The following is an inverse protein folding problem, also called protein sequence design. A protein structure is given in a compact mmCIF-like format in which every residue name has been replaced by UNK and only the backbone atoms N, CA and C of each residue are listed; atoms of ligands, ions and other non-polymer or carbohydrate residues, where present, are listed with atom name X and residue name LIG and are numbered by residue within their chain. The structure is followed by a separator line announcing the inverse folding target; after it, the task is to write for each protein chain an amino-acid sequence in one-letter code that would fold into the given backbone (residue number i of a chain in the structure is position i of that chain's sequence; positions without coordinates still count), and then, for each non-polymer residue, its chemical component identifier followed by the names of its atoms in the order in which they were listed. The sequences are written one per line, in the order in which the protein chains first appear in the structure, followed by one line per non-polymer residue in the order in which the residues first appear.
data_IF_597609895419
#
_entry.id   IF_597609895419
#
_cell.length_a   1.000
_cell.length_b   1.000
_cell.length_c   1.000
_cell.angle_alpha   90.00
_cell.angle_beta   90.00
_cell.angle_gamma   90.00
#
_symmetry.space_group_name_H-M   'P 1'
#
loop_
_entity.id
_entity.type
_entity.pdbx_description
1 polymer ?
#
# COMPACT_ATOMS: atom_id res chain seq x y z
N UNK A 1 0.67 13.72 -17.94
CA UNK A 1 0.11 13.00 -18.93
C UNK A 1 -1.42 12.12 -18.09
N UNK A 2 -2.31 12.57 -19.31
CA UNK A 2 -3.86 12.28 -18.61
C UNK A 2 -4.23 11.05 -18.72
N UNK A 3 -5.08 10.50 -18.03
CA UNK A 3 -5.75 9.18 -18.00
C UNK A 3 -6.16 8.66 -19.39
N UNK A 4 -6.70 9.79 -20.11
CA UNK A 4 -6.44 9.72 -21.49
C UNK A 4 -5.82 8.83 -22.65
N UNK A 5 -4.37 9.71 -22.11
CA UNK A 5 -3.23 9.62 -22.96
C UNK A 5 -2.27 8.06 -22.51
N UNK A 6 -2.81 7.98 -20.87
CA UNK A 6 -2.30 6.39 -20.64
C UNK A 6 -2.88 5.26 -21.07
N UNK A 7 -4.00 5.70 -21.53
CA UNK A 7 -5.55 4.59 -21.80
C UNK A 7 -4.95 3.65 -23.49
N UNK A 8 -4.77 5.63 -24.13
CA UNK A 8 -4.30 5.08 -25.75
C UNK A 8 -3.08 4.23 -25.84
N UNK A 9 -2.00 4.48 -24.62
CA UNK A 9 -0.72 4.31 -24.83
C UNK A 9 -0.88 2.46 -24.50
N UNK A 10 -1.69 2.36 -23.89
CA UNK A 10 -2.57 0.71 -22.67
C UNK A 10 -3.06 -0.21 -24.03
N UNK A 11 -4.11 0.41 -25.33
CA UNK A 11 -4.48 -0.08 -26.26
C UNK A 11 -3.55 -0.54 -27.40
N UNK A 12 -3.30 0.48 -27.82
CA UNK A 12 -1.68 0.60 -28.82
C UNK A 12 -0.96 -0.28 -28.64
N UNK A 13 -0.29 -0.51 -27.50
CA UNK A 13 0.60 -1.63 -27.10
C UNK A 13 0.00 -2.66 -27.50
N UNK A 14 -1.70 -2.61 -27.17
CA UNK A 14 -1.73 -4.35 -26.95
C UNK A 14 -2.15 -4.77 -27.86
N UNK A 15 -1.81 -6.16 -28.38
CA UNK A 15 -1.80 -7.63 -29.27
C UNK A 15 -2.36 -7.95 -29.21
N UNK A 16 -2.96 -8.53 -27.91
CA UNK A 16 -3.67 -10.20 -27.42
C UNK A 16 -4.98 -9.63 -27.70
N UNK A 17 -6.06 -10.36 -28.11
CA UNK A 17 -7.41 -9.79 -28.56
C UNK A 17 -8.37 -9.87 -26.85
N UNK A 18 -8.14 -10.61 -26.00
CA UNK A 18 -9.02 -10.28 -24.65
C UNK A 18 -8.93 -9.10 -23.58
N UNK A 19 -7.81 -8.75 -24.23
CA UNK A 19 -6.77 -7.80 -23.42
C UNK A 19 -6.90 -6.50 -23.79
N UNK A 20 -6.97 -6.69 -25.32
CA UNK A 20 -6.99 -5.23 -26.30
C UNK A 20 -8.63 -5.05 -25.96
N UNK A 21 -9.43 -6.38 -26.17
CA UNK A 21 -10.99 -5.82 -25.84
C UNK A 21 -11.02 -5.03 -24.55
N UNK A 22 -10.80 -5.76 -23.23
CA UNK A 22 -11.01 -5.36 -21.85
C UNK A 22 -10.60 -3.80 -21.50
N UNK A 23 -9.46 -3.61 -22.06
CA UNK A 23 -9.24 -2.08 -22.53
C UNK A 23 -9.69 -1.27 -23.51
N UNK A 24 -9.87 -2.02 -24.30
CA UNK A 24 -10.77 -1.04 -25.33
C UNK A 24 -12.55 -0.78 -24.62
N UNK A 25 -13.48 -1.48 -23.95
CA UNK A 25 -14.26 -1.50 -23.26
C UNK A 25 -14.29 -0.68 -21.79
N UNK A 26 -13.34 -0.64 -21.33
CA UNK A 26 -12.88 0.44 -20.46
C UNK A 26 -12.77 1.78 -20.89
N UNK A 27 -11.64 1.72 -21.97
CA UNK A 27 -11.66 3.39 -22.32
C UNK A 27 -12.86 3.87 -23.28
N UNK A 28 -13.58 2.63 -24.21
CA UNK A 28 -14.63 2.96 -24.41
C UNK A 28 -15.88 3.74 -23.54
N UNK A 29 -16.22 3.16 -22.55
CA UNK A 29 -16.54 3.62 -21.38
C UNK A 29 -15.66 5.02 -20.90
N UNK A 30 -14.95 5.13 -20.40
CA UNK A 30 -14.08 6.46 -20.15
C UNK A 30 -14.60 7.25 -21.11
N UNK A 31 -14.11 7.30 -22.29
CA UNK A 31 -14.96 8.03 -23.18
C UNK A 31 -16.16 8.69 -23.53
N UNK A 32 -17.46 7.65 -23.23
CA UNK A 32 -18.43 7.92 -23.64
C UNK A 32 -18.87 8.67 -21.98
N UNK A 33 -18.33 8.38 -20.68
CA UNK A 33 -18.48 8.75 -19.59
C UNK A 33 -17.68 10.07 -19.34
N UNK A 34 -17.03 10.64 -20.76
CA UNK A 34 -16.76 11.97 -20.17
C UNK A 34 -17.84 13.08 -19.95
N UNK A 35 -18.36 12.80 -18.89
CA UNK A 35 -19.81 13.24 -18.44
C UNK A 35 -19.55 13.62 -17.26
N UNK A 36 -20.19 14.96 -16.90
CA UNK A 36 -19.86 15.52 -15.73
C UNK A 36 -20.08 15.34 -14.12
N UNK A 37 -18.74 15.33 -13.59
CA UNK A 37 -18.57 15.68 -12.49
C UNK A 37 -18.44 14.19 -11.65
N UNK A 38 -17.34 13.82 -11.60
CA UNK A 38 -15.92 13.22 -10.15
C UNK A 38 -16.05 11.67 -9.60
N UNK A 39 -16.65 10.97 -10.37
CA UNK A 39 -16.29 9.39 -9.83
C UNK A 39 -16.14 8.56 -11.16
N UNK A 40 -14.76 8.13 -11.12
CA UNK A 40 -14.60 6.58 -11.92
C UNK A 40 -15.47 5.17 -11.86
N UNK A 41 -16.30 5.04 -13.07
CA UNK A 41 -16.87 4.19 -13.21
C UNK A 41 -16.53 3.05 -12.34
N UNK A 42 -17.15 2.12 -11.59
CA UNK A 42 -16.65 0.95 -10.96
C UNK A 42 -16.26 0.04 -11.82
N UNK A 43 -16.70 0.04 -13.39
CA UNK A 43 -16.20 -1.17 -14.09
C UNK A 43 -15.33 -0.58 -15.08
N UNK A 44 -14.49 0.08 -14.63
CA UNK A 44 -13.38 0.72 -15.32
C UNK A 44 -12.56 -0.12 -14.26
N UNK A 45 -12.69 0.05 -13.07
CA UNK A 45 -11.74 -0.42 -12.28
C UNK A 45 -11.79 -1.87 -11.83
N UNK A 46 -12.74 -2.06 -12.15
CA UNK A 46 -12.70 -3.84 -12.19
C UNK A 46 -11.69 -4.55 -13.48
N UNK A 47 -12.18 -3.53 -14.33
CA UNK A 47 -11.37 -4.04 -15.82
C UNK A 47 -10.01 -3.78 -15.69
N UNK A 48 -9.30 -2.71 -15.33
CA UNK A 48 -8.32 -2.29 -15.07
C UNK A 48 -6.86 -3.23 -13.51
N UNK A 49 -8.22 -3.39 -12.82
CA UNK A 49 -7.49 -4.95 -11.62
C UNK A 49 -7.35 -5.87 -12.65
N UNK A 50 -8.65 -6.58 -13.68
CA UNK A 50 -8.32 -7.65 -13.90
C UNK A 50 -6.97 -7.78 -15.20
N UNK A 51 -6.49 -6.57 -15.60
CA UNK A 51 -5.05 -6.60 -16.24
C UNK A 51 -4.16 -6.90 -15.26
N UNK A 52 -3.93 -6.66 -14.25
CA UNK A 52 -2.82 -7.06 -13.37
C UNK A 52 -2.94 -8.36 -12.79
N UNK A 53 -3.81 -9.42 -12.90
CA UNK A 53 -4.30 -10.89 -12.94
C UNK A 53 -3.78 -11.70 -14.18
N UNK A 54 -4.06 -10.95 -15.13
CA UNK A 54 -3.44 -11.60 -16.91
C UNK A 54 -2.33 -11.48 -16.63
N UNK A 55 -1.58 -12.80 -17.62
CA UNK A 55 -0.70 -13.10 -18.04
C UNK A 55 -0.31 -12.00 -19.47
N UNK A 56 0.11 -10.90 -18.86
CA UNK A 56 0.47 -9.76 -19.55
C UNK A 56 1.50 -9.23 -19.95
N UNK A 57 2.77 -8.37 -20.04
CA UNK A 57 3.56 -7.46 -20.45
C UNK A 57 3.89 -6.99 -19.32
N UNK A 58 5.14 -6.89 -19.03
CA UNK A 58 4.96 -5.56 -17.45
C UNK A 58 4.67 -3.90 -18.19
N UNK A 59 4.95 -4.22 -19.14
CA UNK A 59 4.06 -2.46 -19.92
C UNK A 59 2.94 -2.06 -19.51
N UNK A 60 2.11 -3.27 -20.07
CA UNK A 60 0.74 -2.95 -20.04
C UNK A 60 0.14 -2.72 -18.28
N UNK A 61 0.88 -3.70 -17.27
CA UNK A 61 0.78 -3.52 -15.66
C UNK A 61 1.49 -2.86 -15.73
N UNK A 62 2.38 -2.05 -15.67
CA UNK A 62 3.13 -0.85 -15.55
C UNK A 62 1.25 0.21 -15.69
N UNK A 63 1.24 0.48 -16.79
CA UNK A 63 0.20 1.34 -17.07
C UNK A 63 -0.58 1.01 -16.25
N UNK A 64 -1.62 -0.43 -16.25
CA UNK A 64 -3.14 -0.17 -15.57
C UNK A 64 -2.52 0.57 -14.15
N UNK A 65 -1.50 -0.16 -13.25
CA UNK A 65 -0.83 0.64 -12.26
C UNK A 65 -0.60 1.93 -11.74
N UNK A 66 -0.30 2.81 -12.80
CA UNK A 66 -0.62 4.12 -12.69
C UNK A 66 -1.97 4.37 -12.71
N UNK A 67 -3.16 3.93 -13.56
CA UNK A 67 -4.56 4.45 -13.68
C UNK A 67 -5.08 4.17 -12.49
N UNK A 68 -5.12 2.81 -11.84
CA UNK A 68 -5.43 2.61 -10.42
C UNK A 68 -4.68 3.61 -8.96
N UNK A 69 -3.14 3.92 -9.23
CA UNK A 69 -2.74 4.64 -8.64
C UNK A 69 -3.65 6.46 -8.48
N UNK A 70 -3.88 6.88 -9.74
CA UNK A 70 -4.84 7.79 -10.14
C UNK A 70 -6.31 7.92 -9.43
N UNK A 71 -6.46 6.49 -9.48
CA UNK A 71 -8.03 6.54 -9.09
C UNK A 71 -7.89 6.73 -7.01
N UNK A 72 -7.00 5.99 -7.23
CA UNK A 72 -6.59 6.18 -5.33
C UNK A 72 -6.22 6.74 -4.96
N UNK A 73 -6.52 8.46 -5.43
CA UNK A 73 -6.04 9.44 -5.15
C UNK A 73 -7.66 9.98 -4.65
N UNK A 74 -8.56 9.93 -4.93
CA UNK A 74 -9.85 9.91 -4.48
C UNK A 74 -10.57 8.49 -3.38
N UNK A 75 -10.83 9.53 -2.56
CA UNK A 75 -11.47 8.66 -1.25
C UNK A 75 -12.63 7.63 -1.90
N UNK A 76 -13.54 8.02 -2.83
CA UNK A 76 -14.72 6.77 -3.72
C UNK A 76 -13.92 6.08 -4.47
N UNK A 77 -12.71 6.51 -5.06
CA UNK A 77 -11.79 5.79 -6.14
C UNK A 77 -10.96 4.32 -5.09
N UNK A 78 -10.67 4.76 -4.26
CA UNK A 78 -9.62 3.87 -3.45
C UNK A 78 -10.94 3.29 -2.73
N UNK A 79 -12.09 3.43 -2.43
CA UNK A 79 -13.18 2.52 -1.78
C UNK A 79 -13.53 1.10 -2.50
N UNK A 80 -13.51 1.97 -3.84
CA UNK A 80 -13.84 0.78 -4.93
C UNK A 80 -12.87 0.13 -5.66
N UNK A 81 -11.44 0.27 -5.22
CA UNK A 81 -10.59 -0.18 -5.44
C UNK A 81 -10.33 -1.91 -4.33
N UNK A 82 -10.70 -1.16 -3.22
CA UNK A 82 -10.84 -1.90 -2.01
C UNK A 82 -12.04 -2.97 -2.04
N UNK A 83 -13.00 -2.31 -2.52
CA UNK A 83 -13.99 -3.25 -2.25
C UNK A 83 -13.94 -4.62 -3.56
N UNK A 84 -13.57 -4.29 -4.82
CA UNK A 84 -12.75 -5.01 -6.28
C UNK A 84 -11.45 -5.37 -5.61
N UNK A 85 -11.23 -6.51 -4.36
CA UNK A 85 -9.77 -7.12 -3.85
C UNK A 85 -8.79 -6.00 -5.02
N UNK A 86 -8.94 -4.96 -5.55
CA UNK A 86 -7.42 -4.55 -6.41
C UNK A 86 -6.33 -4.66 -5.31
N UNK A 87 -6.05 -4.41 -3.79
CA UNK A 87 -4.82 -4.76 -2.88
C UNK A 87 -4.67 -6.29 -2.97
N UNK A 88 -5.43 -7.14 -3.32
CA UNK A 88 -4.93 -8.62 -3.41
C UNK A 88 -4.25 -8.64 -5.28
N UNK A 89 -4.86 -8.32 -5.77
CA UNK A 89 -4.20 -8.79 -7.19
C UNK A 89 -2.87 -7.67 -7.00
N UNK A 90 -2.98 -6.71 -6.76
CA UNK A 90 -1.69 -5.68 -6.69
C UNK A 90 -0.38 -6.25 -5.45
N UNK A 91 -0.48 -7.21 -4.66
CA UNK A 91 -0.12 -8.03 -3.70
C UNK A 91 0.53 -9.01 -4.24
N UNK A 92 -0.06 -9.60 -4.89
CA UNK A 92 0.22 -10.73 -5.75
C UNK A 92 1.13 -10.82 -6.84
N UNK A 93 1.25 -9.61 -7.67
CA UNK A 93 1.39 -8.87 -8.65
C UNK A 93 3.16 -8.66 -8.02
N UNK A 94 3.43 -8.06 -6.78
CA UNK A 94 4.24 -7.24 -6.28
C UNK A 94 4.99 -8.91 -5.68
N UNK A 95 4.83 -9.68 -5.45
CA UNK A 95 5.75 -10.69 -4.77
C UNK A 95 6.40 -11.32 -6.00
N UNK A 96 5.31 -11.83 -7.08
CA UNK A 96 5.91 -12.28 -8.56
C UNK A 96 6.37 -11.56 -9.96
N UNK A 97 5.88 -10.54 -10.06
CA UNK A 97 6.51 -9.22 -10.84
C UNK A 97 8.14 -9.07 -10.79
N UNK A 98 8.49 -8.77 -12.13
CA UNK A 98 9.96 -7.91 -12.48
C UNK A 98 10.34 -6.81 -11.37
N UNK A 99 11.56 -6.47 -11.47
CA UNK A 99 11.56 -5.34 -10.58
C UNK A 99 10.99 -3.75 -10.87
N UNK A 100 10.69 -3.96 -12.60
CA UNK A 100 10.51 -2.67 -12.97
C UNK A 100 9.05 -2.16 -12.33
N UNK A 101 8.12 -3.11 -12.28
CA UNK A 101 6.54 -2.91 -11.61
C UNK A 101 6.72 -2.82 -10.07
N UNK A 102 7.68 -3.46 -9.38
CA UNK A 102 7.65 -3.53 -7.86
C UNK A 102 7.53 -1.68 -7.15
N UNK A 103 8.01 -0.30 -7.90
CA UNK A 103 7.75 0.54 -7.39
C UNK A 103 6.52 1.21 -7.56
N UNK A 104 6.06 0.73 -8.18
CA UNK A 104 4.12 1.59 -8.49
C UNK A 104 2.88 -0.07 -7.64
N UNK A 105 3.35 -1.54 -7.51
CA UNK A 105 2.40 -2.02 -6.37
C UNK A 105 3.05 -1.23 -5.03
N UNK A 106 4.28 -1.05 -5.06
CA UNK A 106 4.90 -0.54 -3.76
C UNK A 106 3.59 1.12 -3.09
N UNK A 107 3.62 1.86 -4.08
CA UNK A 107 3.16 2.98 -4.26
C UNK A 107 1.67 3.02 -4.36
N UNK A 108 1.19 2.29 -5.01
CA UNK A 108 -0.53 2.03 -4.84
C UNK A 108 -1.20 1.35 -3.52
N UNK A 109 0.16 0.10 -2.91
CA UNK A 109 -0.06 -0.62 -1.38
C UNK A 109 -0.06 0.40 -0.45
N UNK A 110 1.26 1.08 -0.34
CA UNK A 110 1.04 2.36 0.47
C UNK A 110 -0.09 3.79 0.53
N UNK A 111 -0.58 4.08 -0.83
CA UNK A 111 -1.71 4.66 -0.94
C UNK A 111 -2.99 3.95 -0.02
N UNK A 112 -3.14 2.57 -0.63
CA UNK A 112 -4.54 1.96 0.13
C UNK A 112 -4.38 1.84 1.73
N UNK A 113 -2.71 1.73 2.16
CA UNK A 113 -2.63 1.35 3.92
C UNK A 113 -2.66 2.54 4.48
N UNK A 114 -2.87 3.55 3.78
CA UNK A 114 -3.06 5.21 4.41
C UNK A 114 -4.70 5.07 5.18
N UNK A 115 -5.41 4.49 4.77
CA UNK A 115 -6.82 3.95 5.35
C UNK A 115 -6.66 3.21 6.36
N UNK A 116 -7.70 2.91 7.23
CA UNK A 116 -7.60 1.65 8.16
C UNK A 116 -8.13 0.09 7.34
N UNK A 117 -9.24 0.14 6.88
CA UNK A 117 -9.71 -0.94 5.97
C UNK A 117 -8.69 -1.30 4.96
N UNK A 118 -8.11 -0.67 4.35
CA UNK A 118 -6.84 -0.96 3.51
C UNK A 118 -5.71 -1.90 4.27
N UNK A 119 -5.23 -1.23 5.55
CA UNK A 119 -4.21 -1.64 6.41
C UNK A 119 -4.73 -3.26 6.65
N UNK A 120 -5.94 -3.20 7.06
CA UNK A 120 -6.96 -5.04 7.45
C UNK A 120 -6.53 -5.70 5.88
N UNK A 121 -7.25 -5.12 5.20
CA UNK A 121 -7.32 -5.53 4.09
C UNK A 121 -5.59 -6.58 3.51
N UNK A 122 -4.70 -5.53 3.31
CA UNK A 122 -3.53 -6.18 3.08
C UNK A 122 -2.93 -6.85 4.05
N UNK A 123 -3.07 -7.08 5.45
CA UNK A 123 -2.88 -8.10 6.41
C UNK A 123 -3.67 -9.29 6.30
N UNK A 124 -4.88 -9.29 5.87
CA UNK A 124 -5.50 -10.47 5.59
C UNK A 124 -5.17 -11.30 4.60
N UNK A 125 -4.76 -10.72 3.63
CA UNK A 125 -3.76 -11.19 2.22
C UNK A 125 -2.89 -12.32 2.23
N UNK A 126 -2.76 -13.70 2.49
CA UNK A 126 -2.49 -14.58 2.84
C UNK A 126 -0.90 -14.42 2.81
N UNK A 127 -0.22 -14.93 3.87
CA UNK A 127 1.20 -14.74 4.11
C UNK A 127 1.84 -13.31 3.65
N UNK A 128 1.37 -12.21 3.59
CA UNK A 128 1.41 -10.56 3.44
C UNK A 128 2.56 -10.17 4.54
N UNK A 129 2.69 -9.79 5.29
CA UNK A 129 4.12 -9.92 6.27
C UNK A 129 5.12 -10.69 6.03
N UNK A 130 5.39 -12.51 6.16
CA UNK A 130 6.41 -12.84 5.69
C UNK A 130 6.42 -12.24 4.03
N UNK A 131 5.94 -12.74 3.49
CA UNK A 131 6.23 -12.14 1.70
C UNK A 131 7.40 -10.63 1.81
N UNK A 132 6.38 -9.89 2.31
CA UNK A 132 7.16 -8.19 2.70
C UNK A 132 8.56 -7.98 3.18
N UNK A 133 8.84 -9.37 4.42
CA UNK A 133 10.12 -9.27 4.94
C UNK A 133 10.77 -9.92 3.85
N UNK A 134 10.54 -11.15 3.01
CA UNK A 134 11.17 -11.35 1.98
C UNK A 134 11.75 -10.62 0.94
N UNK A 135 10.69 -9.92 0.76
CA UNK A 135 10.94 -8.37 -0.55
C UNK A 135 12.04 -8.26 0.37
N UNK A 136 12.19 -7.23 1.57
CA UNK A 136 13.14 -6.58 2.21
C UNK A 136 14.51 -7.00 2.04
N UNK A 137 14.54 -8.38 2.08
CA UNK A 137 15.76 -9.39 2.36
C UNK A 137 16.31 -9.53 0.77
N UNK A 138 15.50 -9.49 -0.11
CA UNK A 138 15.97 -9.95 -1.42
C UNK A 138 16.53 -8.80 -2.23
N UNK A 139 15.90 -7.25 -2.15
CA UNK A 139 16.44 -6.34 -2.55
C UNK A 139 16.15 -4.41 -1.52
N UNK A 140 17.78 -4.28 -1.28
CA UNK A 140 17.93 -2.99 -0.98
C UNK A 140 16.99 -1.89 -1.31
N UNK A 141 16.85 -2.07 -3.25
CA UNK A 141 16.52 -1.02 -3.60
C UNK A 141 14.85 -0.32 -3.37
N UNK A 142 13.70 -1.47 -2.67
CA UNK A 142 13.07 -0.99 -2.15
C UNK A 142 12.76 -1.45 -0.66
N UNK A 143 13.50 -1.02 0.09
CA UNK A 143 13.81 -1.16 1.50
C UNK A 143 12.87 0.21 2.17
N UNK A 144 13.28 1.10 1.30
CA UNK A 144 12.34 2.76 2.36
C UNK A 144 10.61 2.09 1.66
N UNK A 145 10.59 1.55 0.69
CA UNK A 145 8.88 1.86 0.32
C UNK A 145 8.02 0.58 1.34
N UNK A 146 9.06 -0.72 0.91
CA UNK A 146 8.22 -1.77 1.94
C UNK A 146 8.09 -1.35 3.58
N UNK A 147 9.53 -0.45 3.89
CA UNK A 147 9.30 -0.19 5.32
C UNK A 147 8.19 0.81 5.44
N UNK A 148 8.17 1.75 5.07
CA UNK A 148 6.71 2.72 4.76
C UNK A 148 5.65 2.05 4.82
N UNK A 149 5.79 0.94 3.95
CA UNK A 149 4.19 0.21 4.11
C UNK A 149 3.97 -0.68 5.55
N UNK A 150 5.08 -1.21 5.45
CA UNK A 150 5.50 -1.71 7.13
C UNK A 150 4.69 -0.70 7.95
N UNK A 151 5.25 0.40 8.31
CA UNK A 151 4.86 1.46 9.17
C UNK A 151 3.22 1.67 9.51
N UNK A 152 2.43 1.63 8.31
CA UNK A 152 1.10 2.21 8.14
C UNK A 152 1.02 0.79 8.47
N UNK A 153 1.02 -0.43 7.99
CA UNK A 153 0.41 -1.54 8.94
C UNK A 153 0.26 -1.63 10.11
N UNK A 154 1.42 -1.20 10.82
CA UNK A 154 1.93 -1.25 12.58
C UNK A 154 0.80 -0.11 12.83
N UNK A 155 0.11 0.55 12.17
CA UNK A 155 -0.74 1.43 12.77
C UNK A 155 -2.37 0.63 13.52
N UNK A 156 -1.78 -0.65 13.17
CA UNK A 156 -2.96 -1.39 13.35
C UNK A 156 -2.47 -2.75 14.41
N UNK A 157 -2.99 -2.55 15.44
CA UNK A 157 -1.81 -2.77 17.12
C UNK A 157 -1.82 -4.31 17.11
N UNK A 158 -2.92 -4.93 16.40
CA UNK A 158 -2.92 -6.85 16.21
C UNK A 158 -1.53 -6.95 15.30
N UNK A 159 -1.44 -6.28 14.61
CA UNK A 159 -0.41 -6.97 13.04
C UNK A 159 1.16 -6.48 14.18
N UNK A 160 1.04 -5.76 15.17
CA UNK A 160 2.65 -5.80 15.84
C UNK A 160 3.51 -6.90 15.78
N UNK A 161 2.35 -8.11 16.33
CA UNK A 161 3.11 -9.30 16.60
C UNK A 161 3.32 -10.25 15.65
N UNK A 162 2.26 -10.08 14.17
CA UNK A 162 2.89 -10.21 13.35
C UNK A 162 4.67 -10.15 12.50
N UNK A 163 4.96 -9.10 13.12
CA UNK A 163 6.04 -8.38 12.36
C UNK A 163 7.30 -8.12 13.58
N UNK A 164 6.98 -9.28 15.39
CA UNK A 164 7.73 -9.04 15.59
C UNK A 164 8.69 -10.59 15.93
N UNK A 165 9.61 -10.73 14.62
CA UNK A 165 9.86 -11.90 14.53
C UNK A 165 11.21 -11.54 14.32
N UNK A 166 12.14 -12.53 15.06
CA UNK A 166 13.59 -12.45 15.28
C UNK A 166 14.64 -12.19 13.97
N UNK A 167 14.42 -12.65 13.37
CA UNK A 167 15.06 -11.88 12.04
C UNK A 167 14.41 -10.47 11.58
N UNK A 168 13.21 -10.46 11.36
CA UNK A 168 13.51 -8.88 11.04
C UNK A 168 13.92 -7.90 12.43
N UNK A 169 13.48 -8.26 13.79
CA UNK A 169 14.10 -7.33 14.73
C UNK A 169 15.95 -7.21 14.20
N UNK A 170 16.46 -8.43 14.04
CA UNK A 170 17.74 -8.14 13.69
C UNK A 170 18.13 -7.36 12.24
N UNK A 171 17.67 -7.96 11.48
CA UNK A 171 17.36 -6.28 10.32
C UNK A 171 17.33 -5.17 10.83
N UNK A 172 16.02 -4.65 11.36
CA UNK A 172 15.92 -3.46 11.86
C UNK A 172 16.36 -2.73 12.52
N UNK A 173 17.92 -3.84 13.61
CA UNK A 173 18.90 -3.44 14.56
C UNK A 173 20.29 -3.20 13.86
N UNK A 174 20.47 -3.84 12.56
CA UNK A 174 21.56 -3.61 11.75
C UNK A 174 21.55 -2.20 10.93
N UNK A 175 22.77 -1.56 11.21
CA UNK A 175 23.16 -0.38 10.61
C UNK A 175 23.73 -0.84 9.26
N UNK A 176 23.49 0.05 8.24
CA UNK A 176 23.39 0.11 6.66
C UNK A 176 24.40 1.86 6.78
N UNK A 177 25.12 2.07 5.34
CA UNK A 177 25.59 3.67 5.10
C UNK A 177 24.25 4.09 4.79
N UNK A 178 23.39 4.39 4.50
CA UNK A 178 22.43 4.55 3.93
C UNK A 178 21.37 5.30 6.06
N UNK A 179 21.41 6.86 6.17
CA UNK A 179 20.89 7.40 7.21
C UNK A 179 19.49 7.55 7.00
N UNK A 180 18.89 7.45 5.85
CA UNK A 180 17.36 7.14 6.00
C UNK A 180 16.98 6.06 6.41
N UNK A 181 17.17 5.74 5.18
CA UNK A 181 17.33 3.59 6.10
C UNK A 181 17.26 3.68 7.60
N UNK A 182 18.48 3.78 7.81
CA UNK A 182 18.24 3.72 9.27
C UNK A 182 17.30 4.76 10.28
N UNK A 183 17.08 5.30 10.09
CA UNK A 183 15.78 6.17 11.03
C UNK A 183 14.45 5.71 10.64
N UNK A 184 14.55 4.78 9.40
CA UNK A 184 13.15 3.84 8.89
C UNK A 184 13.21 2.72 9.82
N UNK A 185 14.41 1.85 9.81
CA UNK A 185 14.57 0.95 10.52
C UNK A 185 14.54 1.44 11.88
N UNK A 186 14.89 2.69 12.39
CA UNK A 186 14.33 2.91 14.22
C UNK A 186 13.08 3.07 14.27
N UNK A 187 12.44 3.54 13.61
CA UNK A 187 11.03 3.74 13.88
C UNK A 187 10.09 2.53 13.60
N UNK A 188 10.65 2.02 12.93
CA UNK A 188 9.93 0.02 12.26
C UNK A 188 9.98 -0.57 13.83
N UNK A 189 11.41 -0.32 14.58
CA UNK A 189 11.58 -1.11 15.29
C UNK A 189 11.09 -0.57 16.54
N UNK A 190 10.72 1.05 16.73
CA UNK A 190 9.83 0.98 18.23
C UNK A 190 8.58 1.07 17.68
N UNK A 191 7.57 0.88 16.76
CA UNK A 191 6.48 0.47 16.28
C UNK A 191 6.15 -0.87 16.81
N UNK A 192 7.22 -2.08 16.16
CA UNK A 192 6.91 -3.24 16.79
C UNK A 192 6.77 -3.52 18.11
N UNK A 193 7.95 -3.04 18.61
CA UNK A 193 7.84 -3.00 20.62
C UNK A 193 6.63 -2.30 21.08
N UNK A 194 6.19 -1.63 20.87
CA UNK A 194 5.11 -1.55 21.20
C UNK A 194 4.03 -2.14 21.42
N UNK A 195 3.18 -2.00 22.70
CA UNK A 195 2.34 -2.89 23.47
C UNK A 195 1.38 -2.45 22.58
N UNK A 196 0.39 -3.58 22.27
CA UNK A 196 -0.82 -3.97 22.25
C UNK A 196 -2.02 -3.30 22.61
N UNK A 197 -1.96 -3.51 23.99
CA UNK A 197 -2.71 -2.67 24.83
C UNK A 197 -2.03 -1.69 25.62
N UNK A 198 -2.31 -1.04 26.25
CA UNK A 198 -2.30 0.15 27.64
C UNK A 198 -1.11 1.00 27.28
N UNK A 199 -1.17 1.47 25.71
CA UNK A 199 -0.68 2.45 25.25
C UNK A 199 0.40 3.23 25.93
N UNK A 200 -0.91 3.94 26.67
CA UNK A 200 -1.08 5.16 27.54
C UNK A 200 -0.31 5.10 28.50
N UNK A 201 -0.79 3.99 29.21
CA UNK A 201 0.51 3.89 30.42
C UNK A 201 1.80 3.05 29.83
N UNK A 202 2.12 2.57 29.20
CA UNK A 202 2.92 2.16 28.46
C UNK A 202 3.91 2.97 27.99
N UNK A 203 3.44 4.52 27.59
CA UNK A 203 4.20 5.59 27.17
C UNK A 203 4.51 6.35 28.38
N UNK A 204 3.27 6.38 29.36
CA UNK A 204 3.62 7.05 30.88
C UNK A 204 4.90 6.68 31.68
N UNK A 205 4.36 5.33 31.61
CA UNK A 205 5.65 4.66 32.72
C UNK A 205 7.19 4.65 31.78
N UNK A 206 7.33 4.69 30.59
CA UNK A 206 8.63 4.82 29.78
C UNK A 206 8.83 6.29 30.00
N UNK A 207 8.01 7.63 30.12
CA UNK A 207 8.52 8.41 29.91
C UNK A 207 8.62 9.45 31.31
N UNK A 208 7.96 8.77 32.86
CA UNK A 208 7.99 9.14 34.07
C UNK A 208 6.65 10.15 34.26
N UNK A 209 5.91 9.97 33.19
CA UNK A 209 4.66 10.84 33.39
C UNK A 209 3.52 10.59 35.07
N UNK A 210 4.30 9.55 35.31
CA UNK A 210 3.00 8.97 36.34
C UNK A 210 3.47 9.48 37.62
N UNK A 211 4.43 10.57 37.63
CA UNK A 211 4.58 11.47 38.74
C UNK A 211 4.26 12.50 38.83
N UNK A 212 3.66 13.40 37.48
CA UNK A 212 3.08 14.32 37.54
C UNK A 212 1.68 14.37 37.62
N UNK A 213 0.91 14.34 39.04
CA UNK A 213 -0.30 14.55 39.11
C UNK A 213 -1.16 15.63 38.08
N UNK A 214 -1.80 15.69 37.16
CA UNK A 214 -2.14 16.73 36.72
C UNK A 214 -3.24 16.81 37.51
N UNK A 215 -3.16 17.67 38.03
CA UNK A 215 -3.78 18.85 38.98
C UNK A 215 -4.76 19.76 37.84
N UNK A 216 -5.81 19.06 37.39
CA UNK A 216 -6.93 19.92 36.27
C UNK A 216 -6.97 20.96 37.58
N UNK A 217 -6.46 22.33 37.36
CA UNK A 217 -6.61 23.71 37.78
C UNK A 217 -8.41 23.84 37.59
N UNK A 218 -8.84 23.47 38.70
CA UNK A 218 -10.04 24.10 38.91
C UNK A 218 -10.32 25.36 39.16
N UNK A 219 -9.84 26.11 38.96
CA UNK A 219 -9.60 27.59 38.32
C UNK A 219 -10.38 28.02 37.41
N UNK A 220 -11.54 27.27 37.16
CA UNK A 220 -12.86 28.09 36.03
C UNK A 220 -13.87 27.56 35.66
N UNK A 221 -14.16 27.98 37.19
CA UNK A 221 -16.10 27.38 37.44
C UNK A 221 -16.18 28.72 38.27
#
# INVERSE_FOLDING_TARGET
MTMHELGLLLVEKSSTYPVRKNLLEAFHLLYQLKASDETYPLVIIEKTITCLTLSLTHEYKLEALKILLLIAQEEKGLRNILRLQGCDATLNLLFKAEEVLKPYCLNLLIRISESLRGRIAILEYTDSPQQLLLQLQKSKKFSNQILQLITNLLGVPTARKMFNVPKFISYLSSKSDDSELNLRKQLVLWLVNLPSQNLVDHLASQYGLHDQNWSISSENK
#
